data_IF_019904389864
#
_entry.id   IF_019904389864
#
_cell.length_a   1.000
_cell.length_b   1.000
_cell.length_c   1.000
_cell.angle_alpha   90.00
_cell.angle_beta   90.00
_cell.angle_gamma   90.00
#
_symmetry.space_group_name_H-M   'P 1'
#
loop_
_entity.id
_entity.type
_entity.pdbx_description
1 polymer ?
#
# COMPACT_ATOMS: atom_id res chain seq x y z
N UNK A 1 4.34 26.88 17.97
CA UNK A 1 3.25 25.55 18.31
C UNK A 1 4.69 24.84 18.29
N UNK A 2 5.29 23.69 18.78
CA UNK A 2 6.81 22.78 18.63
C UNK A 2 5.93 21.89 17.58
N UNK A 3 6.44 21.47 16.20
CA UNK A 3 5.93 20.50 15.55
C UNK A 3 6.15 19.14 15.98
N UNK A 4 5.30 18.27 16.25
CA UNK A 4 5.75 17.08 16.64
C UNK A 4 6.71 16.33 15.81
N UNK A 5 7.53 17.04 14.71
CA UNK A 5 8.48 16.82 14.20
C UNK A 5 10.05 16.75 14.76
N UNK A 6 9.69 18.25 15.34
CA UNK A 6 10.52 18.60 16.25
C UNK A 6 11.28 17.38 17.32
N UNK A 7 10.52 16.99 18.00
CA UNK A 7 10.58 15.67 18.80
C UNK A 7 10.50 15.33 18.81
N UNK A 8 10.03 14.26 17.61
CA UNK A 8 10.41 12.77 16.95
C UNK A 8 11.90 12.48 16.35
N UNK A 9 11.90 14.08 15.28
CA UNK A 9 12.43 13.85 14.51
C UNK A 9 11.73 13.43 12.97
N UNK A 10 12.18 14.50 11.36
CA UNK A 10 11.51 13.38 10.70
C UNK A 10 12.12 12.34 10.12
N UNK A 11 13.58 12.03 10.58
CA UNK A 11 13.86 11.14 10.23
C UNK A 11 13.49 9.44 10.71
N UNK A 12 12.92 9.18 12.01
CA UNK A 12 12.01 8.24 12.07
C UNK A 12 11.00 7.95 11.23
N UNK A 13 10.24 9.10 11.05
CA UNK A 13 8.81 9.29 9.79
C UNK A 13 9.40 8.65 8.80
N UNK A 14 10.80 9.02 8.01
CA UNK A 14 11.01 8.31 7.11
C UNK A 14 11.70 6.77 7.41
N UNK A 15 12.56 6.17 7.92
CA UNK A 15 12.91 5.17 8.54
C UNK A 15 11.64 4.20 8.30
N UNK A 16 10.50 4.35 9.24
CA UNK A 16 9.20 3.89 9.39
C UNK A 16 8.52 3.95 7.67
N UNK A 17 8.41 4.76 7.21
CA UNK A 17 8.20 4.34 5.91
C UNK A 17 8.76 3.90 4.88
N UNK A 18 10.58 3.50 4.71
CA UNK A 18 10.77 2.74 4.35
C UNK A 18 11.33 1.50 4.60
N UNK A 19 10.67 0.66 5.94
CA UNK A 19 10.20 -0.45 6.26
C UNK A 19 9.63 -0.62 6.14
N UNK A 20 8.33 -0.04 6.41
CA UNK A 20 6.93 -0.36 5.86
C UNK A 20 6.70 -0.82 4.70
N UNK A 21 7.46 -0.02 3.60
CA UNK A 21 7.35 0.04 2.44
C UNK A 21 8.09 -1.54 2.07
N UNK A 22 8.66 -1.85 2.74
CA UNK A 22 10.01 -3.05 2.55
C UNK A 22 8.94 -3.78 2.67
N UNK A 23 8.73 -4.18 4.31
CA UNK A 23 7.85 -5.38 4.80
C UNK A 23 6.75 -5.37 2.94
N UNK A 24 5.99 -4.13 2.55
CA UNK A 24 5.19 -4.70 1.79
C UNK A 24 5.67 -5.10 0.40
N UNK A 25 7.30 -5.13 0.03
CA UNK A 25 7.74 -5.43 -1.19
C UNK A 25 8.43 -7.06 -1.18
N UNK A 26 8.61 -7.22 0.27
CA UNK A 26 8.48 -8.45 0.92
C UNK A 26 7.32 -9.55 0.80
N UNK A 27 6.08 -8.63 1.10
CA UNK A 27 5.02 -9.52 0.90
C UNK A 27 4.63 -9.80 -0.48
N UNK A 28 5.04 -9.05 -1.15
CA UNK A 28 4.63 -9.24 -2.86
C UNK A 28 5.39 -10.07 -3.53
N UNK A 29 6.54 -10.23 -3.21
CA UNK A 29 7.29 -10.98 -3.62
C UNK A 29 7.57 -12.74 -3.56
N UNK A 30 7.26 -12.59 -2.12
CA UNK A 30 6.79 -13.99 -1.30
C UNK A 30 6.27 -14.68 -1.33
N UNK A 31 4.57 -13.98 -1.31
CA UNK A 31 3.17 -14.37 -1.08
C UNK A 31 2.84 -15.39 -2.20
N UNK A 32 2.18 -16.30 -2.18
CA UNK A 32 1.39 -17.04 -3.34
C UNK A 32 0.20 -16.55 -3.22
N UNK A 33 -0.26 -16.60 -1.65
CA UNK A 33 -2.05 -15.78 -1.75
C UNK A 33 -2.30 -14.53 -2.05
N UNK A 34 -3.04 -14.55 -3.39
CA UNK A 34 -3.57 -13.78 -3.94
C UNK A 34 -3.78 -12.39 -2.80
N UNK A 35 -4.70 -12.52 -1.69
CA UNK A 35 -4.88 -11.37 -0.87
C UNK A 35 -4.15 -11.30 -0.29
N UNK A 36 -2.46 -12.04 0.38
CA UNK A 36 -1.65 -11.41 0.92
C UNK A 36 -1.37 -10.22 0.19
N UNK A 37 -0.61 -10.58 -1.41
CA UNK A 37 -0.20 -9.77 -2.42
C UNK A 37 -0.67 -8.42 -2.28
N UNK A 38 -2.30 -8.54 -1.97
CA UNK A 38 -3.03 -7.18 -2.31
C UNK A 38 -3.09 -6.02 -0.77
N UNK A 39 -2.83 -7.24 0.14
CA UNK A 39 -2.46 -6.59 1.64
C UNK A 39 -1.43 -6.05 1.17
N UNK A 40 -0.25 -6.70 0.93
CA UNK A 40 1.21 -5.83 0.75
C UNK A 40 1.41 -4.65 -0.23
N UNK A 41 0.20 -4.80 -1.23
CA UNK A 41 0.63 -3.35 -2.02
C UNK A 41 -0.25 -2.24 -0.88
N UNK A 42 -1.19 -2.34 -0.73
CA UNK A 42 -1.97 -1.74 0.32
C UNK A 42 -1.14 -0.99 1.44
N UNK A 43 -0.15 -1.65 1.90
CA UNK A 43 0.46 -1.44 2.77
C UNK A 43 1.99 -0.81 2.39
N UNK A 44 2.35 -0.71 0.81
CA UNK A 44 3.41 -0.05 0.20
C UNK A 44 2.92 0.89 -0.03
N UNK A 45 1.55 1.26 -0.56
CA UNK A 45 0.69 2.72 -0.73
C UNK A 45 0.79 3.53 0.70
N UNK A 46 0.45 2.84 1.38
CA UNK A 46 0.37 3.73 2.48
C UNK A 46 1.56 3.97 3.33
N UNK A 47 2.99 3.35 3.12
CA UNK A 47 4.12 3.74 3.50
C UNK A 47 4.28 5.22 2.94
N UNK A 48 3.54 5.02 1.41
CA UNK A 48 4.16 6.26 0.85
C UNK A 48 3.44 7.42 1.11
N UNK A 49 1.73 6.99 1.31
CA UNK A 49 1.14 8.36 2.55
C UNK A 49 1.62 9.14 3.32
N UNK A 50 1.92 7.68 4.04
CA UNK A 50 2.86 8.46 5.58
C UNK A 50 4.11 9.42 4.77
N UNK A 51 4.93 9.31 4.00
CA UNK A 51 5.80 10.08 3.68
C UNK A 51 5.64 11.56 3.25
N UNK A 52 4.39 11.18 2.57
CA UNK A 52 3.90 12.44 1.90
C UNK A 52 3.28 13.30 3.09
N UNK A 53 2.48 13.07 4.36
CA UNK A 53 2.17 13.38 4.98
C UNK A 53 3.40 14.20 6.22
N UNK A 54 4.40 13.68 6.37
CA UNK A 54 5.73 13.84 6.91
C UNK A 54 6.01 15.32 6.48
N UNK A 55 6.48 15.16 4.87
CA UNK A 55 7.18 15.49 4.25
C UNK A 55 6.03 17.19 4.01
N UNK A 56 5.08 17.08 4.19
CA UNK A 56 3.63 18.37 4.34
C UNK A 56 4.01 18.60 5.27
N UNK A 57 4.19 18.13 6.63
CA UNK A 57 3.59 18.73 7.81
C UNK A 57 5.15 19.56 7.92
N UNK A 58 6.31 19.27 7.62
CA UNK A 58 7.69 19.70 7.44
C UNK A 58 7.86 20.76 6.73
N UNK A 59 7.26 20.74 5.34
CA UNK A 59 7.66 21.91 4.54
C UNK A 59 6.36 23.31 4.73
N UNK A 60 5.40 22.65 5.72
CA UNK A 60 4.08 23.63 5.83
C UNK A 60 3.91 23.73 4.71
N UNK A 61 3.15 23.10 3.99
CA UNK A 61 2.71 22.68 2.83
C UNK A 61 1.79 21.80 2.38
N UNK A 62 0.30 22.21 2.65
CA UNK A 62 -0.71 21.24 2.20
C UNK A 62 -0.47 20.41 1.36
N UNK A 63 0.37 20.65 0.23
CA UNK A 63 -0.23 19.84 -1.06
C UNK A 63 0.18 18.50 -0.87
N UNK A 64 1.43 18.04 -0.22
CA UNK A 64 1.32 16.34 -0.14
C UNK A 64 0.33 15.93 0.85
N UNK A 65 -0.91 16.26 1.80
CA UNK A 65 -1.70 15.54 2.37
C UNK A 65 -3.36 16.29 1.35
N UNK A 66 -2.77 16.87 0.22
CA UNK A 66 -4.58 16.97 -0.51
C UNK A 66 -4.01 15.52 -1.32
N UNK A 67 -2.75 15.16 -1.99
CA UNK A 67 -2.28 14.17 -2.77
C UNK A 67 -2.31 12.86 -2.02
N UNK A 68 -2.65 12.81 -0.72
CA UNK A 68 -3.00 11.37 0.77
C UNK A 68 -4.39 10.97 0.48
N UNK A 69 -4.92 12.25 0.04
CA UNK A 69 -6.57 12.17 0.02
C UNK A 69 -7.07 11.44 -1.37
N UNK A 70 -6.40 11.88 -2.62
CA UNK A 70 -6.57 11.36 -3.91
C UNK A 70 -6.16 9.72 -3.39
N UNK A 71 -4.49 9.51 -3.13
CA UNK A 71 -4.47 8.40 -3.12
C UNK A 71 -5.44 7.43 -2.04
N UNK A 72 -6.05 7.41 -1.04
CA UNK A 72 -7.13 6.65 -0.06
C UNK A 72 -8.31 6.62 -1.28
N UNK A 73 -8.44 7.61 -1.88
CA UNK A 73 -9.81 7.55 -2.89
C UNK A 73 -9.29 6.17 -3.92
N UNK A 74 -8.11 6.57 -4.52
CA UNK A 74 -7.77 5.44 -5.89
C UNK A 74 -7.63 4.00 -4.86
N UNK A 75 -6.88 4.04 -3.61
CA UNK A 75 -7.05 2.87 -2.75
C UNK A 75 -8.10 1.62 -2.58
N UNK A 76 -9.54 2.96 -2.35
CA UNK A 76 -10.06 2.22 -2.26
C UNK A 76 -11.39 1.70 -3.51
N UNK A 77 -10.94 2.67 -4.11
CA UNK A 77 -11.57 2.11 -5.44
C UNK A 77 -11.01 0.71 -5.88
N UNK A 78 -9.79 0.53 -5.87
CA UNK A 78 -8.64 -0.56 -6.41
C UNK A 78 -8.86 -1.75 -5.15
N UNK A 79 -9.25 -1.61 -4.31
CA UNK A 79 -9.54 -2.65 -3.47
C UNK A 79 -10.79 -3.40 -3.68
N UNK A 80 -11.82 -2.40 -4.06
CA UNK A 80 -13.13 -2.40 -4.03
C UNK A 80 -12.78 -3.32 -5.79
N UNK A 81 -12.48 -3.00 -6.72
CA UNK A 81 -12.09 -4.32 -8.29
C UNK A 81 -11.56 -4.91 -7.72
N UNK A 82 -10.47 -4.64 -6.93
CA UNK A 82 -9.46 -6.12 -6.77
C UNK A 82 -9.78 -7.23 -6.02
N UNK A 83 -11.11 -7.16 -5.03
CA UNK A 83 -11.60 -7.96 -4.14
C UNK A 83 -12.41 -8.15 -5.36
N UNK A 84 -13.54 -7.59 -5.80
CA UNK A 84 -14.31 -8.63 -6.81
C UNK A 84 -13.60 -9.23 -8.20
N UNK A 85 -12.53 -9.20 -8.16
CA UNK A 85 -11.61 -10.16 -9.03
C UNK A 85 -11.64 -11.44 -8.72
N UNK A 86 -11.22 -11.18 -7.70
CA UNK A 86 -10.68 -12.17 -6.83
C UNK A 86 -11.86 -13.55 -6.10
N UNK A 87 -12.63 -12.53 -5.63
CA UNK A 87 -14.01 -13.49 -5.53
C UNK A 87 -14.69 -14.05 -6.75
N UNK A 88 -14.74 -13.54 -8.08
CA UNK A 88 -14.98 -13.77 -9.03
C UNK A 88 -13.93 -15.37 -9.30
N UNK A 89 -12.81 -14.64 -9.50
CA UNK A 89 -11.47 -16.03 -9.14
C UNK A 89 -11.45 -17.25 -8.36
N UNK A 90 -11.85 -17.27 -6.92
CA UNK A 90 -12.01 -17.92 -6.61
C UNK A 90 -13.43 -19.06 -6.56
N UNK A 91 -14.74 -17.88 -6.87
CA UNK A 91 -15.88 -18.84 -7.30
C UNK A 91 -15.45 -20.24 -8.75
N UNK A 92 -14.38 -19.52 -9.48
CA UNK A 92 -14.29 -20.22 -10.73
C UNK A 92 -13.34 -21.42 -10.81
N UNK A 93 -12.39 -21.23 -9.61
CA UNK A 93 -10.97 -22.15 -9.02
C UNK A 93 -10.59 -22.48 -7.67
N UNK A 94 -12.08 -22.57 -6.92
CA UNK A 94 -11.78 -22.98 -5.59
C UNK A 94 -11.08 -22.95 -4.74
N UNK A 95 -9.49 -21.34 -5.46
CA UNK A 95 -8.28 -21.38 -4.96
C UNK A 95 -8.40 -19.92 -5.41
N UNK A 96 -7.14 -19.42 -4.35
CA UNK A 96 -7.11 -17.74 -4.41
C UNK A 96 -5.41 -17.97 -4.51
N UNK A 97 -4.32 -18.85 -4.80
CA UNK A 97 -3.12 -19.44 -5.32
C UNK A 97 -2.71 -18.91 -6.70
N UNK A 98 -1.95 -17.94 -6.51
CA UNK A 98 -1.51 -17.13 -8.10
C UNK A 98 -0.96 -18.10 -9.01
N UNK A 99 -0.43 -19.52 -8.33
CA UNK A 99 0.32 -20.26 -9.14
C UNK A 99 -0.87 -21.22 -10.13
N UNK A 100 -1.92 -21.04 -9.21
CA UNK A 100 -3.16 -22.03 -10.63
C UNK A 100 -3.89 -20.75 -11.42
N UNK A 101 -3.05 -19.71 -11.65
CA UNK A 101 -3.79 -18.67 -12.39
C UNK A 101 -3.11 -18.84 -14.33
N UNK A 102 -2.37 -19.83 -14.19
CA UNK A 102 -1.26 -20.10 -15.37
C UNK A 102 -1.89 -20.59 -16.69
N UNK A 103 -3.63 -20.76 -16.93
CA UNK A 103 -4.30 -21.04 -17.81
C UNK A 103 -3.97 -20.49 -19.56
N UNK A 104 -2.83 -19.62 -19.68
CA UNK A 104 -3.01 -18.80 -20.76
C UNK A 104 -1.47 -19.43 -20.93
N UNK A 105 -1.14 -20.06 -21.97
CA UNK A 105 0.04 -20.37 -22.50
C UNK A 105 0.25 -20.03 -23.95
N UNK A 106 1.02 -18.84 -24.55
CA UNK A 106 1.03 -18.62 -25.92
C UNK A 106 2.62 -19.98 -26.57
#
# INVERSE_FOLDING_TARGET
MNNILDIIGIENYIFLSVLLFSIGVFGVLYRRNAIIVFMSIEIMLNAVNLLFVAFSTYHQDAEGQVFVFFSMAVAAAEVAVGLAILVSIFRNLGSIDIANLKNLKG
#
